data_IF_585700472876
#
_entry.id   IF_585700472876
#
_cell.length_a   1.000
_cell.length_b   1.000
_cell.length_c   1.000
_cell.angle_alpha   90.00
_cell.angle_beta   90.00
_cell.angle_gamma   90.00
#
_symmetry.space_group_name_H-M   'P 1'
#
loop_
_entity.id
_entity.type
_entity.pdbx_description
1 polymer ?
#
# COMPACT_ATOMS: atom_id res chain seq x y z
N UNK A 1 -1.78 9.19 -20.14
CA UNK A 1 -0.77 8.40 -19.79
C UNK A 1 0.45 7.97 -20.76
N UNK A 2 1.60 8.06 -20.08
CA UNK A 2 2.41 7.53 -20.78
C UNK A 2 3.18 5.81 -20.68
N UNK A 3 1.65 5.63 -21.65
CA UNK A 3 2.36 3.67 -21.08
C UNK A 3 3.09 3.36 -22.13
N UNK A 4 3.85 2.32 -22.10
CA UNK A 4 4.96 1.67 -23.13
C UNK A 4 4.05 0.38 -23.34
N UNK A 5 3.79 -0.11 -24.67
CA UNK A 5 3.28 -1.21 -25.14
C UNK A 5 4.72 -2.22 -25.70
N UNK A 6 4.14 -3.67 -25.24
CA UNK A 6 5.10 -4.79 -25.79
C UNK A 6 4.58 -5.98 -26.13
N UNK A 7 5.06 -6.49 -27.22
CA UNK A 7 4.91 -7.61 -27.81
C UNK A 7 5.52 -8.95 -27.00
N UNK A 8 5.10 -10.45 -26.58
CA UNK A 8 5.48 -11.06 -25.67
C UNK A 8 4.94 -12.36 -26.41
N UNK A 9 5.73 -13.46 -25.95
CA UNK A 9 5.63 -14.80 -26.37
C UNK A 9 4.67 -15.51 -25.38
N UNK A 10 4.73 -14.94 -24.01
CA UNK A 10 4.27 -15.34 -22.58
C UNK A 10 4.53 -16.57 -22.23
N UNK A 11 5.77 -16.80 -22.35
CA UNK A 11 7.07 -17.76 -21.79
C UNK A 11 7.29 -17.08 -20.71
N UNK A 12 8.52 -17.82 -20.30
CA UNK A 12 9.69 -17.70 -19.41
C UNK A 12 10.75 -16.67 -18.95
N UNK A 13 10.51 -15.75 -20.78
CA UNK A 13 11.39 -14.39 -20.65
C UNK A 13 10.85 -13.58 -20.64
N UNK A 14 9.13 -13.47 -20.43
CA UNK A 14 8.11 -12.79 -20.63
C UNK A 14 8.03 -12.36 -19.19
N UNK A 15 7.91 -13.59 -17.78
CA UNK A 15 8.30 -13.53 -16.65
C UNK A 15 9.62 -12.61 -15.94
N UNK A 16 10.67 -12.65 -16.93
CA UNK A 16 11.81 -12.30 -16.42
C UNK A 16 12.27 -10.45 -17.06
N UNK A 17 11.32 -10.30 -18.20
CA UNK A 17 11.22 -9.27 -18.87
C UNK A 17 10.38 -8.32 -18.06
N UNK A 18 8.88 -8.87 -17.53
CA UNK A 18 8.21 -8.25 -16.47
C UNK A 18 8.60 -7.64 -15.39
N UNK A 19 9.20 -8.65 -14.46
CA UNK A 19 10.10 -8.64 -12.79
C UNK A 19 11.11 -7.34 -13.37
N UNK A 20 11.83 -7.87 -14.88
CA UNK A 20 13.32 -6.59 -14.47
C UNK A 20 12.26 -4.80 -15.17
N UNK A 21 11.66 -4.92 -15.78
CA UNK A 21 10.71 -3.64 -15.67
C UNK A 21 10.20 -3.10 -14.66
N UNK A 22 9.52 -3.97 -13.72
CA UNK A 22 8.66 -3.21 -12.96
C UNK A 22 10.06 -2.96 -11.44
N UNK A 23 11.27 -4.13 -11.48
CA UNK A 23 12.58 -3.47 -10.94
C UNK A 23 13.10 -2.39 -11.45
N UNK A 24 13.22 -1.60 -12.10
CA UNK A 24 13.91 -0.82 -12.93
C UNK A 24 13.35 0.64 -12.81
N UNK A 25 11.73 0.39 -12.76
CA UNK A 25 10.54 1.33 -12.51
C UNK A 25 10.26 1.81 -11.13
N UNK A 26 10.98 0.71 -10.26
CA UNK A 26 10.63 1.13 -8.62
C UNK A 26 12.11 1.38 -8.33
N UNK A 27 13.23 1.79 -8.73
CA UNK A 27 14.58 1.58 -8.02
C UNK A 27 14.71 0.36 -7.46
N UNK A 28 14.63 -0.81 -7.93
CA UNK A 28 14.74 -2.07 -6.90
C UNK A 28 13.89 -2.18 -5.95
N UNK A 29 12.57 -1.60 -5.71
CA UNK A 29 11.67 -1.50 -4.45
C UNK A 29 11.01 -3.17 -4.49
N UNK A 30 10.39 -2.87 -5.87
CA UNK A 30 9.89 -4.58 -6.46
C UNK A 30 10.81 -5.45 -7.12
N UNK A 31 11.24 -6.41 -6.74
CA UNK A 31 12.14 -7.12 -7.31
C UNK A 31 11.61 -8.02 -8.58
N UNK A 32 10.34 -8.68 -7.69
CA UNK A 32 9.75 -9.34 -8.55
C UNK A 32 7.96 -9.34 -8.07
N UNK A 33 7.20 -9.21 -9.10
CA UNK A 33 5.46 -9.04 -9.25
C UNK A 33 4.99 -10.31 -9.73
N UNK A 34 5.65 -11.25 -11.06
CA UNK A 34 5.48 -12.43 -11.16
C UNK A 34 6.30 -13.49 -11.19
N UNK A 35 5.72 -14.22 -10.84
CA UNK A 35 6.45 -15.80 -10.84
C UNK A 35 6.07 -16.71 -11.71
N UNK A 36 4.69 -16.91 -12.55
CA UNK A 36 4.20 -17.57 -13.46
C UNK A 36 3.42 -17.08 -14.58
N UNK A 37 2.95 -17.82 -15.33
CA UNK A 37 1.85 -17.06 -16.54
C UNK A 37 1.12 -18.12 -16.58
N UNK A 38 -0.03 -17.94 -16.73
CA UNK A 38 -0.87 -18.97 -16.66
C UNK A 38 -1.53 -19.20 -18.47
N UNK A 39 -1.49 -20.35 -18.71
CA UNK A 39 -1.63 -20.49 -20.36
C UNK A 39 -2.78 -20.30 -21.00
N UNK A 40 -3.83 -19.68 -20.22
CA UNK A 40 -4.48 -18.77 -20.88
C UNK A 40 -4.94 -17.11 -20.84
N UNK A 41 -3.52 -16.62 -20.31
CA UNK A 41 -3.19 -15.36 -20.21
C UNK A 41 -2.54 -14.72 -21.77
N UNK A 42 -3.45 -13.69 -21.74
CA UNK A 42 -3.04 -12.88 -23.52
C UNK A 42 -2.53 -11.19 -23.12
N UNK A 43 -2.97 -10.93 -21.86
CA UNK A 43 -2.70 -9.52 -22.23
C UNK A 43 -2.08 -9.19 -19.96
N UNK A 44 -1.19 -8.42 -20.07
CA UNK A 44 -0.94 -8.14 -18.72
C UNK A 44 -1.15 -6.72 -18.79
N UNK A 45 -1.74 -6.03 -18.01
CA UNK A 45 -1.62 -4.47 -17.58
C UNK A 45 -0.46 -4.14 -16.08
N UNK A 46 -0.08 -3.79 -16.65
CA UNK A 46 1.20 -3.42 -15.16
C UNK A 46 1.43 -1.82 -15.00
N UNK A 47 0.99 -1.44 -13.51
CA UNK A 47 1.51 -0.42 -13.11
C UNK A 47 2.59 -0.49 -11.66
N UNK A 48 3.33 0.23 -11.85
CA UNK A 48 4.11 0.38 -10.83
C UNK A 48 4.47 1.45 -10.19
N UNK A 49 4.31 1.49 -8.94
CA UNK A 49 4.68 2.45 -8.42
C UNK A 49 5.83 2.82 -6.90
N UNK A 50 6.52 3.13 -6.64
CA UNK A 50 7.71 3.59 -5.80
C UNK A 50 6.82 5.45 -5.06
N UNK A 51 7.64 4.74 -3.38
CA UNK A 51 7.31 6.14 -2.63
C UNK A 51 9.29 6.25 -2.05
N UNK A 52 9.65 7.58 -2.47
CA UNK A 52 11.28 7.50 -1.48
C UNK A 52 11.42 8.97 -1.29
N UNK A 53 11.59 9.03 -0.08
CA UNK A 53 11.29 10.80 0.75
C UNK A 53 11.82 10.92 1.56
N UNK A 54 12.29 12.26 1.41
CA UNK A 54 13.14 13.02 3.32
C UNK A 54 12.13 13.08 3.95
N UNK A 55 11.91 12.98 5.52
CA UNK A 55 11.16 14.32 5.99
C UNK A 55 11.45 15.28 6.22
N UNK A 56 10.39 15.98 6.38
CA UNK A 56 11.09 17.84 6.52
C UNK A 56 11.39 17.65 7.41
N UNK A 57 11.31 17.44 8.26
CA UNK A 57 12.30 17.24 9.78
C UNK A 57 12.36 15.76 10.34
N UNK A 58 13.62 15.53 9.86
CA UNK A 58 14.44 14.45 10.03
C UNK A 58 14.69 13.87 11.43
N UNK A 59 14.54 12.74 11.82
CA UNK A 59 15.04 12.22 13.47
C UNK A 59 16.31 12.32 13.41
N UNK A 60 16.53 12.40 14.95
CA UNK A 60 17.99 12.36 14.74
C UNK A 60 18.91 11.02 15.97
N UNK A 61 19.86 10.91 15.26
CA UNK A 61 20.16 9.48 16.27
C UNK A 61 20.18 9.35 17.23
N UNK A 62 20.53 10.98 18.00
CA UNK A 62 20.68 10.40 19.33
C UNK A 62 19.56 10.32 20.11
N UNK A 63 18.30 10.98 19.44
CA UNK A 63 16.72 10.74 19.48
C UNK A 63 16.18 9.23 19.13
N UNK A 64 16.95 8.42 18.81
CA UNK A 64 16.46 7.04 18.66
C UNK A 64 17.05 6.02 19.50
N UNK A 65 16.09 5.30 20.14
CA UNK A 65 16.58 4.57 21.07
C UNK A 65 16.24 3.02 21.32
N UNK A 66 16.73 1.80 22.15
CA UNK A 66 16.07 0.50 22.07
C UNK A 66 15.04 0.59 23.02
N UNK A 67 13.55 0.07 22.85
CA UNK A 67 12.87 -0.06 23.87
C UNK A 67 11.98 -1.40 23.48
N UNK A 68 10.70 -1.47 24.53
CA UNK A 68 10.26 -3.00 23.87
C UNK A 68 8.40 -2.28 23.61
N UNK A 69 8.40 -3.43 22.66
CA UNK A 69 7.44 -3.25 21.66
C UNK A 69 6.46 -4.25 21.97
N UNK A 70 5.35 -4.02 22.56
CA UNK A 70 4.24 -4.98 22.58
C UNK A 70 3.74 -5.44 21.27
N UNK A 71 3.43 -6.76 20.86
CA UNK A 71 3.07 -7.11 19.96
C UNK A 71 1.45 -7.06 20.81
N UNK A 72 0.14 -6.89 19.65
CA UNK A 72 -0.86 -7.45 19.51
C UNK A 72 -1.30 -8.55 20.39
N UNK A 73 -0.57 -10.27 19.75
CA UNK A 73 -0.86 -11.02 20.85
C UNK A 73 -0.08 -10.78 22.82
N UNK A 74 0.02 -9.59 22.83
CA UNK A 74 0.78 -9.34 23.84
C UNK A 74 2.41 -9.91 24.22
N UNK A 75 3.22 -10.49 23.49
CA UNK A 75 4.48 -11.21 23.03
C UNK A 75 5.24 -9.20 23.17
N UNK A 76 6.73 -9.62 23.39
CA UNK A 76 7.46 -8.01 23.40
C UNK A 76 8.83 -8.96 22.70
N UNK A 77 9.09 -7.75 21.24
CA UNK A 77 10.00 -7.95 20.95
C UNK A 77 11.20 -6.34 21.14
N UNK A 78 12.12 -6.46 21.19
CA UNK A 78 12.98 -5.69 21.15
C UNK A 78 13.08 -4.39 19.84
N UNK A 79 12.79 -3.18 19.63
CA UNK A 79 12.54 -2.05 18.68
C UNK A 79 13.40 -0.99 18.83
N UNK A 80 13.89 -0.51 17.54
CA UNK A 80 14.33 1.17 17.82
C UNK A 80 13.36 1.69 17.72
N UNK A 81 12.84 2.87 18.51
CA UNK A 81 12.06 3.63 18.65
C UNK A 81 12.74 5.29 18.37
N UNK A 82 12.38 6.59 17.67
CA UNK A 82 11.99 7.29 17.16
C UNK A 82 11.95 8.20 17.89
N UNK A 83 11.81 9.21 18.55
CA UNK A 83 11.26 10.53 19.53
C UNK A 83 11.50 11.57 18.81
N UNK A 84 10.43 12.01 18.59
CA UNK A 84 10.26 13.33 17.89
C UNK A 84 8.67 14.35 18.88
N UNK A 85 8.92 15.63 18.78
CA UNK A 85 7.51 16.21 18.71
C UNK A 85 7.01 16.89 17.58
N UNK A 86 5.64 16.04 17.50
CA UNK A 86 5.30 16.59 15.85
C UNK A 86 3.76 17.48 16.28
N UNK A 87 3.59 18.51 15.57
CA UNK A 87 2.46 19.50 15.57
C UNK A 87 1.40 19.23 14.90
N UNK A 88 1.20 18.47 14.40
CA UNK A 88 -0.47 17.87 13.25
C UNK A 88 -1.20 16.87 14.08
N UNK A 89 -1.44 17.23 15.38
CA UNK A 89 -1.83 16.28 16.29
C UNK A 89 -3.50 15.88 15.54
N UNK A 90 -3.85 14.16 15.45
CA UNK A 90 -4.99 13.46 15.03
C UNK A 90 -5.84 12.86 16.52
N UNK A 91 -7.08 12.94 16.12
CA UNK A 91 -7.85 13.04 17.63
C UNK A 91 -9.27 12.35 16.47
N UNK A 92 -9.80 11.32 17.07
CA UNK A 92 -10.86 10.01 16.77
C UNK A 92 -11.30 9.84 17.75
N UNK A 93 -12.44 9.55 17.70
CA UNK A 93 -13.62 8.75 18.71
C UNK A 93 -12.60 7.50 19.84
N UNK A 94 -11.96 7.02 18.77
CA UNK A 94 -10.99 5.57 19.11
C UNK A 94 -9.49 5.29 18.79
N UNK A 95 -9.03 6.70 18.66
CA UNK A 95 -7.60 6.35 18.68
C UNK A 95 -7.08 7.96 17.97
N UNK A 96 -5.87 8.10 18.59
CA UNK A 96 -4.91 9.28 18.51
C UNK A 96 -3.86 9.12 17.37
N UNK A 97 -3.46 10.54 17.28
CA UNK A 97 -2.24 10.17 16.05
C UNK A 97 -1.49 11.59 15.86
N UNK A 98 -0.55 11.22 14.63
CA UNK A 98 -0.28 12.58 14.27
C UNK A 98 0.32 12.29 12.85
N UNK A 99 0.37 13.66 12.03
CA UNK A 99 0.92 13.83 10.49
C UNK A 99 2.17 14.50 10.73
N UNK A 100 3.27 13.50 10.01
CA UNK A 100 4.66 13.96 9.62
C UNK A 100 4.80 13.94 8.51
N UNK A 101 5.28 15.61 8.10
CA UNK A 101 5.24 15.99 6.68
C UNK A 101 6.83 15.31 6.20
N UNK A 102 6.50 14.96 4.96
CA UNK A 102 7.96 14.71 3.70
C UNK A 102 8.37 16.24 3.53
N UNK A 103 9.76 16.39 2.92
CA UNK A 103 10.24 17.05 2.55
C UNK A 103 9.53 17.81 1.25
N UNK A 104 9.04 19.10 1.00
CA UNK A 104 8.24 19.87 0.12
C UNK A 104 6.92 19.47 0.74
N UNK A 105 6.64 19.13 1.89
CA UNK A 105 5.10 19.21 2.44
C UNK A 105 3.94 18.55 1.11
N UNK A 106 4.02 18.09 0.32
CA UNK A 106 3.16 17.56 -0.59
C UNK A 106 2.43 16.02 -0.15
N UNK A 107 3.14 15.42 0.91
CA UNK A 107 2.73 13.80 0.98
C UNK A 107 3.32 14.00 2.57
N UNK A 108 2.38 13.12 3.44
CA UNK A 108 2.78 12.87 4.93
C UNK A 108 2.45 11.47 5.22
N UNK A 109 3.19 11.40 6.21
CA UNK A 109 2.91 10.11 7.02
C UNK A 109 1.97 10.32 7.88
N UNK A 110 0.93 9.36 8.05
CA UNK A 110 0.29 9.51 9.39
C UNK A 110 -0.34 8.11 10.24
N UNK A 111 0.15 8.61 11.58
CA UNK A 111 0.29 6.92 12.57
C UNK A 111 -1.04 7.27 13.18
N UNK A 112 -1.91 6.42 13.84
CA UNK A 112 -2.73 6.24 14.51
C UNK A 112 -2.58 5.50 15.09
N UNK A 113 -2.63 5.10 16.72
CA UNK A 113 -2.68 4.75 17.71
C UNK A 113 -4.15 4.45 18.20
N UNK A 114 -4.66 3.08 18.32
CA UNK A 114 -6.07 2.85 18.95
C UNK A 114 -5.91 2.69 20.43
N UNK A 115 -7.11 3.07 20.71
CA UNK A 115 -7.37 3.15 22.60
C UNK A 115 -7.04 1.90 22.96
N UNK A 116 -6.87 2.32 24.32
CA UNK A 116 -5.96 0.82 25.13
C UNK A 116 -7.46 -0.17 25.12
N UNK A 117 -7.08 -1.40 25.05
CA UNK A 117 -8.09 -2.62 24.47
C UNK A 117 -8.31 -2.56 23.23
N UNK A 118 -8.02 -2.10 22.47
CA UNK A 118 -9.07 -1.94 21.23
C UNK A 118 -7.89 -2.28 19.99
N UNK A 119 -8.07 -3.78 19.66
CA UNK A 119 -7.05 -3.71 18.41
C UNK A 119 -6.98 -3.20 17.16
N UNK A 120 -5.56 -3.23 16.18
CA UNK A 120 -5.72 -2.12 15.28
C UNK A 120 -7.17 -2.86 14.14
N UNK A 121 -7.41 -4.04 14.13
CA UNK A 121 -8.61 -5.04 13.46
C UNK A 121 -9.58 -4.08 13.92
N UNK A 122 -9.73 -4.01 14.83
CA UNK A 122 -11.11 -3.57 15.32
C UNK A 122 -11.32 -2.12 15.08
N UNK A 123 -10.28 -1.25 15.35
CA UNK A 123 -10.16 0.04 15.10
C UNK A 123 -10.53 0.10 13.40
N UNK A 124 -9.45 -0.46 12.41
CA UNK A 124 -9.78 -0.21 11.35
C UNK A 124 -11.42 -0.68 10.39
N UNK A 125 -11.97 -1.68 11.66
CA UNK A 125 -13.40 -1.63 10.81
C UNK A 125 -14.41 -0.74 11.55
N UNK A 126 -14.33 0.81 12.22
CA UNK A 126 -15.12 1.28 12.60
C UNK A 126 -14.80 2.69 11.53
N UNK A 127 -13.20 2.59 10.62
CA UNK A 127 -12.99 3.42 9.34
C UNK A 127 -13.94 3.42 8.19
N UNK A 128 -14.36 4.67 7.55
CA UNK A 128 -14.69 4.62 6.27
C UNK A 128 -13.54 5.60 5.72
N UNK A 129 -14.14 5.66 3.90
CA UNK A 129 -13.11 6.51 3.59
C UNK A 129 -13.70 7.99 3.83
N UNK A 130 -14.42 8.02 4.49
CA UNK A 130 -15.15 9.48 4.36
C UNK A 130 -14.23 9.89 5.66
N UNK A 131 -14.66 9.02 7.13
CA UNK A 131 -14.13 9.16 8.15
C UNK A 131 -12.82 9.56 8.45
N UNK A 132 -11.87 8.72 7.72
CA UNK A 132 -10.56 8.58 7.67
C UNK A 132 -10.11 10.16 6.87
N UNK A 133 -10.90 10.33 5.89
CA UNK A 133 -10.42 11.56 4.96
C UNK A 133 -10.17 12.88 5.93
N UNK A 134 -11.60 12.93 6.63
CA UNK A 134 -12.09 13.94 7.67
C UNK A 134 -11.00 13.75 8.69
N UNK A 135 -11.02 13.01 9.09
CA UNK A 135 -9.78 12.99 10.45
C UNK A 135 -8.83 13.48 9.51
N UNK A 136 -7.75 13.35 8.74
CA UNK A 136 -6.59 13.50 7.98
C UNK A 136 -6.57 14.79 7.55
N UNK A 137 -7.63 15.38 7.08
CA UNK A 137 -7.84 16.79 6.72
C UNK A 137 -7.98 17.58 7.92
N UNK A 138 -7.76 17.18 9.44
CA UNK A 138 -8.28 18.50 10.10
C UNK A 138 -7.50 18.27 11.37
N UNK A 139 -6.03 17.95 11.22
CA UNK A 139 -4.77 18.13 12.44
C UNK A 139 -4.90 19.22 12.87
N UNK A 140 -5.03 19.11 14.40
CA UNK A 140 -5.28 19.52 15.15
C UNK A 140 -3.64 20.72 15.80
N UNK A 141 -3.23 21.72 15.46
CA UNK A 141 -2.23 22.26 15.56
C UNK A 141 -1.58 22.18 17.37
N UNK A 142 -1.36 20.84 18.06
CA UNK A 142 -0.94 20.46 18.99
C UNK A 142 0.16 20.15 19.17
N UNK A 143 1.19 20.79 20.20
CA UNK A 143 2.09 19.81 20.38
C UNK A 143 2.23 18.48 20.95
N UNK A 144 2.36 17.24 20.19
CA UNK A 144 2.64 15.83 21.00
C UNK A 144 4.04 15.38 20.87
N UNK A 145 4.11 14.74 22.12
CA UNK A 145 5.90 13.69 21.92
C UNK A 145 4.97 12.19 21.43
N UNK A 146 6.12 11.91 20.66
CA UNK A 146 5.49 10.69 19.83
C UNK A 146 7.64 9.56 19.94
N UNK A 147 6.67 8.56 20.14
CA UNK A 147 7.82 7.71 19.91
C UNK A 147 7.75 6.17 19.07
N UNK A 148 8.16 6.91 18.19
CA UNK A 148 7.57 5.73 16.60
C UNK A 148 8.60 4.01 16.71
N UNK A 149 8.40 3.45 16.28
CA UNK A 149 9.36 2.21 16.17
C UNK A 149 9.61 2.18 14.88
N UNK A 150 10.97 2.07 14.89
CA UNK A 150 11.70 2.09 12.99
C UNK A 150 10.85 -0.20 12.61
N UNK A 151 10.62 0.34 11.67
CA UNK A 151 9.71 -0.75 11.21
C UNK A 151 9.64 -0.77 9.78
N UNK A 152 9.74 -2.09 8.99
CA UNK A 152 9.70 -2.61 7.83
C UNK A 152 8.65 -3.65 7.65
N UNK A 153 8.13 -3.16 6.97
CA UNK A 153 6.86 -4.20 5.93
C UNK A 153 6.69 -4.51 5.13
N UNK A 154 6.10 -6.00 4.25
CA UNK A 154 5.85 -6.18 3.01
C UNK A 154 4.87 -6.71 2.87
N UNK A 155 3.57 -6.36 1.68
CA UNK A 155 2.58 -6.32 2.02
C UNK A 155 2.06 -6.92 0.21
N UNK A 156 1.70 -8.20 -0.06
CA UNK A 156 1.33 -8.62 -1.35
C UNK A 156 -0.18 -9.54 -0.95
N UNK A 157 -0.80 -8.46 -2.24
CA UNK A 157 -2.44 -8.79 -1.77
C UNK A 157 -2.99 -9.12 -3.27
N UNK A 158 -4.34 -10.34 -3.53
CA UNK A 158 -4.89 -10.56 -4.05
C UNK A 158 -6.06 -9.45 -4.34
N UNK A 159 -6.23 -8.74 -4.77
CA UNK A 159 -7.47 -7.68 -4.75
C UNK A 159 -8.81 -8.06 -5.80
N UNK A 160 -9.10 -9.14 -6.15
CA UNK A 160 -10.36 -9.63 -7.21
C UNK A 160 -11.39 -9.71 -6.39
N UNK A 161 -11.50 -10.59 -5.05
CA UNK A 161 -12.34 -10.53 -4.58
C UNK A 161 -12.69 -9.38 -3.68
N UNK A 162 -12.31 -8.13 -3.33
CA UNK A 162 -12.74 -7.38 -2.95
C UNK A 162 -12.86 -6.46 -3.84
N UNK A 163 -12.33 -6.25 -4.95
CA UNK A 163 -13.11 -5.21 -6.47
C UNK A 163 -14.23 -6.08 -6.54
N UNK A 164 -14.79 -6.93 -6.65
CA UNK A 164 -16.21 -7.94 -6.96
C UNK A 164 -17.30 -7.26 -5.91
N UNK A 165 -16.27 -7.14 -4.40
CA UNK A 165 -17.17 -7.10 -3.51
C UNK A 165 -17.95 -5.40 -3.21
N UNK A 166 -16.72 -4.34 -4.24
CA UNK A 166 -17.33 -3.37 -3.84
C UNK A 166 -17.72 -3.06 -5.37
N UNK A 167 -18.50 -4.01 -6.23
CA UNK A 167 -19.40 -4.18 -7.57
C UNK A 167 -18.77 -3.88 -8.92
N UNK A 168 -17.43 -4.48 -8.89
CA UNK A 168 -16.74 -4.81 -10.06
C UNK A 168 -16.58 -6.21 -10.66
N UNK A 169 -18.15 -6.94 -10.88
CA UNK A 169 -18.13 -8.20 -10.88
C UNK A 169 -18.13 -8.77 -12.06
N UNK A 170 -18.63 -7.61 -13.28
CA UNK A 170 -18.68 -7.91 -14.74
C UNK A 170 -17.22 -8.76 -15.44
N UNK A 171 -16.20 -7.78 -15.00
CA UNK A 171 -14.77 -7.33 -15.16
C UNK A 171 -14.56 -8.67 -15.40
N UNK A 172 -14.83 -9.56 -14.02
CA UNK A 172 -14.03 -11.02 -14.13
C UNK A 172 -15.40 -12.24 -14.75
N UNK A 173 -16.04 -12.01 -15.08
CA UNK A 173 -16.75 -12.93 -15.43
C UNK A 173 -16.47 -12.92 -17.45
N UNK A 174 -16.20 -13.59 -17.68
CA UNK A 174 -15.54 -14.31 -18.68
C UNK A 174 -17.07 -14.16 -19.82
N UNK A 175 -18.33 -14.24 -19.20
CA UNK A 175 -19.71 -13.89 -20.05
C UNK A 175 -20.27 -12.90 -19.81
N UNK A 176 -19.37 -12.11 -19.19
CA UNK A 176 -20.40 -10.55 -19.17
C UNK A 176 -19.15 -9.54 -19.38
N UNK A 177 -17.63 -9.68 -19.19
CA UNK A 177 -16.49 -8.72 -19.33
C UNK A 177 -16.82 -8.14 -20.78
N UNK A 178 -16.81 -7.17 -20.73
CA UNK A 178 -16.32 -6.52 -22.59
C UNK A 178 -15.14 -5.51 -22.07
N UNK A 179 -13.88 -6.20 -22.56
CA UNK A 179 -12.93 -5.26 -23.08
C UNK A 179 -12.68 -5.44 -24.27
N UNK A 180 -13.71 -5.73 -25.45
CA UNK A 180 -13.63 -5.24 -26.73
C UNK A 180 -12.55 -4.22 -27.09
N UNK A 181 -12.59 -3.28 -26.34
CA UNK A 181 -11.54 -1.83 -27.08
C UNK A 181 -10.32 -1.94 -26.57
N UNK A 182 -9.92 -3.47 -26.48
CA UNK A 182 -8.86 -3.47 -25.90
C UNK A 182 -7.77 -4.71 -26.40
N UNK A 183 -8.83 -5.11 -27.04
CA UNK A 183 -8.10 -6.99 -27.87
C UNK A 183 -9.21 -7.73 -27.94
N UNK A 184 -8.67 -8.40 -28.62
CA UNK A 184 -9.64 -10.13 -28.52
C UNK A 184 -8.65 -10.88 -28.72
N UNK A 185 -8.92 -12.37 -27.85
CA UNK A 185 -8.33 -13.57 -28.39
C UNK A 185 -9.08 -14.64 -29.32
N UNK A 186 -8.63 -15.17 -29.57
CA UNK A 186 -9.34 -16.71 -30.75
C UNK A 186 -9.87 -17.35 -29.47
N UNK A 187 -10.09 -17.63 -28.12
CA UNK A 187 -10.38 -18.21 -27.26
C UNK A 187 -11.52 -17.72 -26.74
N UNK A 188 -11.95 -16.36 -26.78
CA UNK A 188 -13.20 -15.97 -26.27
C UNK A 188 -12.92 -14.48 -26.11
N UNK A 189 -13.94 -13.83 -25.19
CA UNK A 189 -13.62 -12.36 -24.85
C UNK A 189 -12.65 -12.72 -23.44
N UNK A 190 -11.61 -11.23 -23.64
CA UNK A 190 -10.90 -10.82 -22.56
C UNK A 190 -11.98 -10.71 -21.35
N UNK A 191 -11.01 -11.05 -19.72
CA UNK A 191 -11.78 -10.67 -18.46
C UNK A 191 -10.56 -10.59 -17.54
N UNK A 192 -11.14 -9.96 -15.95
CA UNK A 192 -9.95 -10.31 -15.60
C UNK A 192 -9.75 -11.23 -14.77
N UNK A 193 -8.81 -12.17 -15.07
CA UNK A 193 -8.70 -13.35 -14.22
C UNK A 193 -7.88 -12.79 -12.51
N UNK A 194 -6.57 -12.37 -12.71
CA UNK A 194 -6.71 -11.76 -11.24
C UNK A 194 -5.73 -10.59 -11.26
N UNK A 195 -6.16 -9.78 -9.99
CA UNK A 195 -5.74 -8.42 -9.52
C UNK A 195 -4.63 -8.44 -8.82
N UNK A 196 -3.15 -8.42 -8.59
CA UNK A 196 -2.32 -8.25 -7.64
C UNK A 196 -1.65 -7.26 -7.27
N UNK A 197 -1.72 -6.75 -6.16
CA UNK A 197 -0.94 -5.61 -5.70
C UNK A 197 0.24 -5.52 -4.31
#
# INVERSE_FOLDING_TARGET
>A
YDASVYQSAFDEQTIEDINFWVKEHTDGMIPEILSEIPEDAVLYLINALSFDAEWADPYIEQACAEDLFTCEGGDTINAVFMHSQEHQYLESEHATGFLKYYHNSNYAFAALLPEEGMTVSEYADTLTGETLLELLRQPQDVPVNVSLPKFETECSTELSDVLKSMGMTDAFDSSAADFSGMGSSKDGPLYISKVLH
#
